data_IF_645887106064
#
_entry.id   IF_645887106064
#
_cell.length_a   1.000
_cell.length_b   1.000
_cell.length_c   1.000
_cell.angle_alpha   90.00
_cell.angle_beta   90.00
_cell.angle_gamma   90.00
#
_symmetry.space_group_name_H-M   'P 1'
#
loop_
_entity.id
_entity.type
_entity.pdbx_description
1 polymer ?
#
# COMPACT_ATOMS: atom_id res chain seq x y z
N UNK A 1 -7.13 42.96 -6.23
CA UNK A 1 -6.98 42.05 -6.76
C UNK A 1 -6.90 40.87 -5.88
N UNK A 2 -8.25 40.08 -6.48
CA UNK A 2 -8.53 38.79 -6.05
C UNK A 2 -7.67 37.46 -7.29
N UNK A 3 -6.62 36.91 -5.89
CA UNK A 3 -6.15 36.14 -6.39
C UNK A 3 -7.09 34.57 -6.75
N UNK A 4 -7.27 34.74 -8.29
CA UNK A 4 -7.68 33.06 -9.05
C UNK A 4 -6.85 32.12 -8.59
N UNK A 5 -6.85 31.51 -7.65
CA UNK A 5 -6.18 30.39 -7.54
C UNK A 5 -6.54 29.16 -8.17
N UNK A 6 -5.89 29.13 -8.68
CA UNK A 6 -6.08 28.20 -10.24
C UNK A 6 -6.15 26.33 -9.52
N UNK A 7 -6.94 25.88 -9.43
CA UNK A 7 -7.42 24.37 -8.88
C UNK A 7 -6.27 23.52 -9.02
N UNK A 8 -5.12 23.86 -8.53
CA UNK A 8 -4.42 22.23 -8.90
C UNK A 8 -4.77 21.51 -8.59
N UNK A 9 -4.90 20.35 -9.50
CA UNK A 9 -5.47 18.61 -9.40
C UNK A 9 -3.69 18.58 -9.00
N UNK A 10 -3.96 18.28 -7.36
CA UNK A 10 -3.13 17.39 -6.91
C UNK A 10 -3.20 15.99 -6.89
N UNK A 11 -2.32 15.88 -7.43
CA UNK A 11 -2.85 13.64 -7.77
C UNK A 11 -2.17 12.94 -6.49
N UNK A 12 -3.30 12.26 -6.11
CA UNK A 12 -3.18 11.60 -4.81
C UNK A 12 -1.84 11.06 -4.11
N UNK A 13 -1.59 10.81 -3.10
CA UNK A 13 -0.93 9.92 -2.30
C UNK A 13 0.20 9.05 -3.37
N UNK A 14 0.90 10.47 -4.12
CA UNK A 14 2.28 9.41 -4.72
C UNK A 14 3.19 9.34 -3.96
N UNK A 15 3.30 9.84 -2.86
CA UNK A 15 4.90 9.81 -1.97
C UNK A 15 4.69 9.06 -0.66
N UNK A 16 5.65 8.29 -0.76
CA UNK A 16 5.22 7.55 0.24
C UNK A 16 5.54 8.56 1.68
N UNK A 17 6.03 9.13 2.12
CA UNK A 17 6.30 10.19 3.03
C UNK A 17 4.79 10.47 3.77
N UNK A 18 4.06 10.94 2.85
CA UNK A 18 2.52 11.44 3.25
C UNK A 18 2.00 9.94 3.20
N UNK A 19 2.04 9.19 3.00
CA UNK A 19 0.99 8.03 3.29
C UNK A 19 1.67 7.23 4.72
N UNK A 20 3.08 7.46 4.86
CA UNK A 20 3.45 7.06 6.15
C UNK A 20 3.05 7.83 6.98
N UNK A 21 2.68 9.46 7.61
CA UNK A 21 2.33 10.06 8.37
C UNK A 21 0.30 9.88 8.29
N UNK A 22 -0.02 9.11 7.69
CA UNK A 22 -1.66 8.94 7.77
C UNK A 22 -1.95 8.20 8.56
N UNK A 23 -3.31 8.02 9.92
CA UNK A 23 -3.13 7.20 10.26
C UNK A 23 -3.03 5.75 10.06
N UNK A 24 -3.02 4.80 10.77
CA UNK A 24 -2.84 3.18 10.37
C UNK A 24 -4.79 3.01 10.64
N UNK A 25 -4.69 1.77 9.31
CA UNK A 25 -5.55 1.24 9.17
C UNK A 25 -5.65 0.00 9.73
N UNK A 26 -4.63 -0.59 9.47
CA UNK A 26 -4.41 -2.17 9.56
C UNK A 26 -3.03 -1.88 10.39
N UNK A 27 -2.77 -2.85 11.38
CA UNK A 27 -2.12 -2.86 12.48
C UNK A 27 -1.60 -4.22 13.09
N UNK A 28 -0.64 -5.07 13.04
CA UNK A 28 -0.06 -5.96 13.48
C UNK A 28 0.85 -6.13 14.81
N UNK A 29 0.88 -6.79 15.34
CA UNK A 29 1.92 -7.24 16.06
C UNK A 29 2.91 -8.41 16.22
N UNK A 30 4.12 -7.90 15.14
CA UNK A 30 4.47 -9.03 14.75
C UNK A 30 5.93 -8.38 13.86
N UNK A 31 6.84 -8.92 13.63
CA UNK A 31 8.28 -8.41 13.21
C UNK A 31 8.33 -8.02 11.77
N UNK A 32 8.09 -6.39 11.12
CA UNK A 32 8.20 -6.09 10.20
C UNK A 32 8.74 -7.00 9.00
N UNK A 33 9.19 -7.57 8.70
CA UNK A 33 10.19 -8.67 7.86
C UNK A 33 9.12 -10.01 7.73
N UNK A 34 8.37 -10.33 8.29
CA UNK A 34 7.55 -11.32 8.89
C UNK A 34 5.97 -11.06 8.20
N UNK A 35 5.82 -9.35 8.62
CA UNK A 35 4.81 -9.22 7.81
C UNK A 35 4.79 -8.75 6.07
N UNK A 36 6.00 -8.42 5.86
CA UNK A 36 6.21 -7.86 4.05
C UNK A 36 6.25 -9.27 3.76
N UNK A 37 7.06 -10.57 4.50
CA UNK A 37 7.14 -12.29 3.79
C UNK A 37 5.21 -12.24 3.81
N UNK A 38 4.52 -12.03 4.64
CA UNK A 38 2.91 -12.89 4.54
C UNK A 38 2.21 -12.04 3.97
N UNK A 39 2.39 -10.78 3.42
CA UNK A 39 1.82 -9.59 2.74
C UNK A 39 2.25 -9.98 1.25
N UNK A 40 3.58 -10.46 0.75
CA UNK A 40 3.80 -11.17 -0.36
C UNK A 40 3.47 -12.30 -0.48
N UNK A 41 3.18 -13.21 0.70
CA UNK A 41 2.43 -14.81 0.06
C UNK A 41 1.30 -14.78 -0.18
N UNK A 42 0.36 -13.61 0.42
CA UNK A 42 -1.12 -13.51 -0.07
C UNK A 42 -0.84 -12.53 -1.04
N UNK A 43 -0.51 -11.80 -1.76
CA UNK A 43 -0.32 -10.87 -2.61
C UNK A 43 -0.10 -12.36 -4.14
N UNK A 44 1.03 -13.34 -3.54
CA UNK A 44 1.21 -14.32 -4.88
C UNK A 44 0.13 -15.05 -5.07
N UNK A 45 -0.19 -15.52 -4.00
CA UNK A 45 -1.99 -16.41 -3.75
C UNK A 45 -2.82 -15.92 -4.17
N UNK A 46 -3.04 -14.68 -4.34
CA UNK A 46 -4.30 -13.90 -4.76
C UNK A 46 -4.17 -13.74 -6.28
N UNK A 47 -3.31 -13.97 -6.87
CA UNK A 47 -3.04 -13.79 -8.39
C UNK A 47 -2.38 -12.45 -8.46
N UNK A 48 -1.45 -11.83 -8.03
CA UNK A 48 -1.33 -10.66 -7.61
C UNK A 48 0.28 -10.92 -8.07
N UNK A 49 1.26 -9.93 -8.88
CA UNK A 49 3.03 -10.28 -9.26
C UNK A 49 3.12 -9.32 -8.63
N UNK A 50 4.28 -9.63 -7.46
CA UNK A 50 4.74 -8.43 -7.15
C UNK A 50 6.00 -8.05 -7.72
N UNK A 51 6.12 -6.97 -7.53
CA UNK A 51 7.40 -6.58 -8.64
C UNK A 51 8.64 -6.32 -8.45
N UNK A 52 8.51 -5.48 -7.25
CA UNK A 52 9.01 -4.46 -6.29
C UNK A 52 9.23 -4.54 -4.85
N UNK A 53 10.08 -4.66 -3.68
CA UNK A 53 9.63 -4.33 -2.84
C UNK A 53 10.83 -3.59 -2.59
N UNK A 54 10.72 -2.36 -2.55
CA UNK A 54 11.33 -1.29 -1.84
C UNK A 54 11.82 -0.65 -0.63
N UNK A 55 12.94 -1.08 -0.18
CA UNK A 55 12.93 0.11 1.25
C UNK A 55 13.07 1.15 1.26
N UNK A 56 12.69 2.07 2.31
CA UNK A 56 12.29 3.33 2.86
C UNK A 56 12.95 3.81 4.23
N UNK A 57 14.12 3.84 4.51
CA UNK A 57 14.29 3.80 5.86
C UNK A 57 14.00 2.94 6.62
N UNK A 58 13.24 2.67 7.70
CA UNK A 58 12.70 1.37 8.62
C UNK A 58 11.39 1.08 7.76
N UNK A 59 11.04 1.39 6.68
CA UNK A 59 9.52 0.95 5.82
C UNK A 59 10.02 0.53 5.00
N UNK A 60 8.98 -0.42 4.28
CA UNK A 60 8.60 -1.26 2.84
C UNK A 60 7.64 -0.44 2.00
N UNK A 61 7.80 -0.70 0.63
CA UNK A 61 6.61 -0.41 0.02
C UNK A 61 6.84 -1.76 -1.11
N UNK A 62 5.94 -2.50 -0.78
CA UNK A 62 5.59 -3.50 -1.91
C UNK A 62 4.37 -3.32 -3.17
N UNK A 63 5.15 -3.39 -4.04
CA UNK A 63 4.58 -3.06 -5.55
C UNK A 63 4.21 -4.39 -6.08
N UNK A 64 2.67 -5.00 -6.28
CA UNK A 64 1.72 -5.29 -7.03
C UNK A 64 1.26 -4.92 -8.39
N UNK A 65 0.96 -5.95 -9.12
CA UNK A 65 0.20 -5.60 -9.90
C UNK A 65 -0.79 -6.96 -10.00
N UNK A 66 -2.27 -6.93 -11.17
CA UNK A 66 -2.86 -8.08 -11.26
C UNK A 66 -3.59 -7.44 -12.55
N UNK A 67 -3.46 -8.13 -13.97
CA UNK A 67 -3.14 -7.49 -14.95
C UNK A 67 -3.35 -6.47 -15.63
N UNK A 68 -3.35 -5.52 -16.38
CA UNK A 68 -3.04 -4.29 -17.14
C UNK A 68 -3.55 -2.98 -15.90
N UNK A 69 -4.36 -2.74 -15.93
CA UNK A 69 -5.11 -2.06 -14.76
C UNK A 69 -5.02 -1.81 -13.50
N UNK A 70 -5.10 -3.06 -12.48
CA UNK A 70 -4.98 -3.21 -11.14
C UNK A 70 -3.21 -2.83 -10.82
N UNK A 71 -2.96 -2.06 -10.31
CA UNK A 71 -1.65 -1.55 -9.72
C UNK A 71 -1.99 -1.59 -8.14
N UNK A 72 -1.16 -2.02 -7.04
CA UNK A 72 -1.68 -1.38 -5.46
C UNK A 72 -0.17 -1.19 -5.29
N UNK A 73 0.55 -0.47 -4.55
CA UNK A 73 1.77 -0.24 -3.31
C UNK A 73 0.67 -0.67 -2.31
N UNK A 74 1.78 -1.30 -1.57
CA UNK A 74 1.21 -1.75 0.07
C UNK A 74 2.73 -1.27 0.82
N UNK A 75 2.36 -0.50 1.83
CA UNK A 75 3.18 -0.06 2.58
C UNK A 75 3.18 -0.48 3.77
N UNK A 76 4.06 -1.01 4.40
CA UNK A 76 4.73 -1.58 5.41
C UNK A 76 5.31 -0.40 6.38
N UNK A 77 4.92 0.21 7.27
CA UNK A 77 5.76 1.05 8.51
C UNK A 77 5.57 0.49 9.84
N UNK A 78 6.73 0.28 10.66
CA UNK A 78 7.31 0.05 11.83
C UNK A 78 7.06 1.11 12.65
N UNK A 79 6.25 0.32 13.94
CA UNK A 79 5.90 1.67 14.90
C UNK A 79 5.93 0.50 16.40
N UNK A 80 7.14 0.68 16.91
CA UNK A 80 7.91 -0.21 17.83
C UNK A 80 7.40 -1.55 17.56
N UNK A 81 6.94 -1.87 18.25
CA UNK A 81 6.48 -3.68 18.31
C UNK A 81 5.00 -4.42 17.72
N UNK A 82 4.50 -2.96 17.00
CA UNK A 82 3.67 -3.00 16.01
C UNK A 82 3.90 -2.91 14.49
N UNK A 83 3.34 -3.31 13.41
CA UNK A 83 3.74 -2.65 12.24
C UNK A 83 2.43 -2.40 11.84
N UNK A 84 2.24 -1.38 10.90
CA UNK A 84 1.21 -0.27 10.28
C UNK A 84 0.99 -0.94 8.92
N UNK A 85 0.11 -1.61 8.43
CA UNK A 85 0.22 -1.39 6.52
C UNK A 85 -1.08 -0.63 6.46
N UNK A 86 -1.00 -0.07 4.75
CA UNK A 86 -1.64 0.65 4.20
C UNK A 86 -1.39 0.13 2.79
N UNK A 87 -2.55 0.54 1.87
CA UNK A 87 -2.65 0.76 0.77
C UNK A 87 -3.16 1.84 -0.01
N UNK A 88 -2.51 1.75 -1.07
CA UNK A 88 -3.04 2.57 -2.31
C UNK A 88 -2.84 2.20 -3.47
N UNK A 89 -3.77 2.45 -5.03
CA UNK A 89 -4.40 1.95 -5.92
C UNK A 89 -3.91 2.99 -6.86
N UNK A 90 -3.20 2.76 -7.90
CA UNK A 90 -3.50 3.26 -9.24
C UNK A 90 -4.69 3.49 -9.65
N UNK A 91 -4.77 4.78 -9.61
CA UNK A 91 -5.97 5.83 -10.62
C UNK A 91 -5.80 5.46 -11.70
N UNK A 92 -6.67 5.09 -12.90
CA UNK A 92 -6.56 4.86 -14.23
C UNK A 92 -7.74 5.36 -14.87
N UNK A 93 -7.78 6.26 -15.72
CA UNK A 93 -8.53 6.70 -16.67
C UNK A 93 -8.70 6.45 -18.22
N UNK A 94 -9.13 5.36 -18.74
CA UNK A 94 -9.33 4.87 -19.92
C UNK A 94 -7.43 4.47 -20.45
N UNK A 95 -6.88 3.20 -19.84
CA UNK A 95 -5.71 3.52 -19.69
C UNK A 95 -4.63 4.75 -19.22
N UNK A 96 -4.76 5.74 -19.17
CA UNK A 96 -3.94 6.69 -18.92
C UNK A 96 -3.92 6.74 -17.13
N UNK A 97 -2.77 6.63 -16.60
CA UNK A 97 -2.22 6.94 -15.22
C UNK A 97 -2.97 8.38 -14.96
N UNK A 98 -3.33 8.20 -13.59
CA UNK A 98 -4.69 9.84 -13.06
C UNK A 98 -3.81 9.67 -11.52
N UNK A 99 -3.19 8.97 -11.09
CA UNK A 99 -2.16 9.47 -9.07
C UNK A 99 -2.61 7.95 -8.97
N UNK A 100 -2.47 8.34 -7.62
CA UNK A 100 -2.95 7.36 -6.40
C UNK A 100 -4.32 8.08 -5.28
N UNK A 101 -5.07 6.78 -5.43
CA UNK A 101 -5.67 6.90 -4.21
C UNK A 101 -5.88 5.70 -3.22
N UNK A 102 -6.06 6.32 -2.17
CA UNK A 102 -5.90 5.95 -0.56
C UNK A 102 -7.62 4.51 -1.23
N UNK A 103 -7.19 3.55 -0.93
CA UNK A 103 -8.76 2.70 -1.00
C UNK A 103 -8.30 1.50 -0.18
N UNK A 104 -7.32 1.71 0.72
CA UNK A 104 -6.85 0.14 1.32
C UNK A 104 -6.04 -0.36 0.47
N UNK A 105 -5.55 -1.80 1.01
CA UNK A 105 -4.85 -2.69 0.05
C UNK A 105 -6.43 -4.12 -0.68
N UNK A 106 -6.86 -4.53 -0.87
CA UNK A 106 -7.51 -5.09 -1.32
C UNK A 106 -7.94 -6.17 -0.28
N UNK A 107 -9.40 -5.87 0.31
CA UNK A 107 -10.28 -7.25 1.74
C UNK A 107 -9.46 -8.25 1.22
N UNK A 108 -9.32 -8.92 0.45
CA UNK A 108 -8.80 -10.22 0.34
C UNK A 108 -7.23 -10.08 1.05
N UNK A 109 -6.50 -9.37 0.78
CA UNK A 109 -5.26 -9.32 0.69
C UNK A 109 -5.21 -9.07 2.31
N UNK A 110 -5.69 -8.14 2.76
CA UNK A 110 -5.91 -8.62 4.49
C UNK A 110 -5.96 -9.26 5.00
N UNK A 111 -7.20 -10.07 4.96
CA UNK A 111 -7.88 -11.11 5.24
C UNK A 111 -6.76 -12.40 5.17
N UNK A 112 -6.15 -12.02 4.59
CA UNK A 112 -5.17 -13.71 4.29
C UNK A 112 -4.32 -13.31 5.04
N UNK A 113 -3.52 -12.04 5.29
CA UNK A 113 -2.70 -11.66 5.78
C UNK A 113 -2.61 -11.85 7.43
N UNK A 114 -4.36 -11.41 8.35
CA UNK A 114 -4.99 -11.78 9.64
C UNK A 114 -4.90 -13.20 10.09
N UNK A 115 -5.14 -13.76 8.61
CA UNK A 115 -5.12 -15.51 8.73
C UNK A 115 -3.38 -15.87 8.89
N UNK A 116 -2.70 -15.86 7.93
CA UNK A 116 -1.28 -15.94 8.13
C UNK A 116 -0.70 -15.90 9.18
N UNK A 117 -0.58 -14.07 9.59
CA UNK A 117 -0.17 -13.96 10.78
C UNK A 117 -0.75 -14.89 12.33
N UNK A 118 -2.10 -15.52 12.07
CA UNK A 118 -2.56 -15.98 13.79
C UNK A 118 -1.85 -17.75 13.35
N UNK A 119 -1.69 -17.91 12.19
CA UNK A 119 -1.26 -19.82 11.98
C UNK A 119 0.31 -20.04 12.54
N UNK A 120 0.81 -19.34 13.19
CA UNK A 120 2.53 -18.94 13.61
C UNK A 120 2.64 -18.24 14.51
#
# INVERSE_FOLDING_TARGET
>A
MPLLAAAACVPGYTRAEIVYAEPAEYVYVAPPERVVVVTREVLVQRGWVVYRVQQSGPNRVIWARRGPDEIVRIFVTPQGDRVAVRGVWEARDRGRHRGWERRGPPREVIEGIDGRLKEH
#
